data_IF_492159616322
#
_entry.id   IF_492159616322
#
_cell.length_a   1.000
_cell.length_b   1.000
_cell.length_c   1.000
_cell.angle_alpha   90.00
_cell.angle_beta   90.00
_cell.angle_gamma   90.00
#
_symmetry.space_group_name_H-M   'P 1'
#
loop_
_entity.id
_entity.type
_entity.pdbx_description
1 polymer ?
#
# COMPACT_ATOMS: atom_id res chain seq x y z
N UNK A 1 15.08 -14.80 14.07
CA UNK A 1 14.52 -15.35 13.31
C UNK A 1 13.95 -15.11 11.78
N UNK A 2 14.77 -15.49 11.00
CA UNK A 2 15.05 -14.77 9.34
C UNK A 2 14.14 -13.59 9.02
N UNK A 3 14.12 -12.36 8.69
CA UNK A 3 13.72 -11.19 8.55
C UNK A 3 12.90 -11.28 6.95
N UNK A 4 12.21 -12.38 7.26
CA UNK A 4 11.70 -12.13 5.38
C UNK A 4 10.81 -10.94 4.96
N UNK A 5 11.75 -10.48 4.53
CA UNK A 5 10.72 -9.46 3.56
C UNK A 5 10.28 -9.84 2.69
N UNK A 6 8.73 -9.39 2.50
CA UNK A 6 7.44 -9.62 2.05
C UNK A 6 6.87 -8.44 2.11
N UNK A 7 6.14 -8.73 0.56
CA UNK A 7 4.80 -7.82 -0.07
C UNK A 7 3.60 -8.65 -0.19
N UNK A 8 2.60 -8.65 0.36
CA UNK A 8 1.42 -8.98 0.66
C UNK A 8 0.47 -8.02 -0.25
N UNK A 9 -0.51 -8.11 -0.99
CA UNK A 9 -1.12 -7.32 -1.66
C UNK A 9 -2.36 -7.90 -1.86
N UNK A 10 -3.66 -8.28 -1.35
CA UNK A 10 -5.06 -8.62 -1.60
C UNK A 10 -5.73 -7.40 -2.44
N UNK A 11 -6.58 -8.03 -3.67
CA UNK A 11 -7.22 -6.74 -4.43
C UNK A 11 -9.00 -7.39 -4.77
N UNK A 12 -9.54 -6.06 -4.12
CA UNK A 12 -10.75 -6.58 -4.14
C UNK A 12 -11.79 -5.87 -5.54
N UNK A 13 -12.24 -6.53 -6.61
CA UNK A 13 -12.47 -5.55 -7.91
C UNK A 13 -13.69 -4.93 -7.10
N UNK A 14 -14.27 -3.34 -6.98
CA UNK A 14 -15.44 -3.40 -7.01
C UNK A 14 -16.66 -3.40 -8.16
N UNK A 15 -16.03 -3.37 -9.22
CA UNK A 15 -16.41 -3.09 -11.24
C UNK A 15 -15.03 -3.14 -11.47
N UNK A 16 -15.54 -3.26 -13.07
CA UNK A 16 -14.53 -3.04 -14.20
C UNK A 16 -13.63 -1.68 -14.14
N UNK A 17 -14.14 -1.24 -13.38
CA UNK A 17 -12.84 0.30 -13.24
C UNK A 17 -12.62 0.65 -11.84
N UNK A 18 -12.68 -0.17 -11.48
CA UNK A 18 -12.48 -0.23 -9.82
C UNK A 18 -12.08 -0.68 -8.88
N UNK A 19 -11.05 -1.15 -8.31
CA UNK A 19 -10.59 -2.09 -7.02
C UNK A 19 -9.63 -1.57 -6.09
N UNK A 20 -10.51 -2.44 -4.56
CA UNK A 20 -9.66 -1.46 -3.61
C UNK A 20 -8.53 -2.88 -2.96
N UNK A 21 -7.27 -2.21 -2.64
CA UNK A 21 -6.17 -2.68 -2.64
C UNK A 21 -6.10 -2.48 -0.94
N UNK A 22 -5.91 -4.09 -0.30
CA UNK A 22 -5.25 -4.38 1.22
C UNK A 22 -3.84 -4.50 0.63
N UNK A 23 -2.59 -4.16 1.09
CA UNK A 23 -1.33 -4.40 1.33
C UNK A 23 -0.49 -3.96 2.72
N UNK A 24 0.12 -5.34 2.87
CA UNK A 24 1.12 -5.48 4.04
C UNK A 24 2.72 -5.53 3.51
N UNK A 25 3.44 -4.53 3.87
CA UNK A 25 5.08 -5.04 3.57
C UNK A 25 6.05 -4.49 4.98
N UNK A 26 6.83 -5.49 4.97
CA UNK A 26 8.21 -5.71 5.92
C UNK A 26 9.50 -5.05 5.37
N UNK A 27 9.07 -4.70 4.52
CA UNK A 27 10.36 -3.76 3.44
C UNK A 27 10.83 -2.16 3.96
N UNK A 28 10.61 -1.86 5.68
CA UNK A 28 10.83 -0.67 6.09
C UNK A 28 11.26 -0.51 7.23
N UNK A 29 12.41 -1.42 7.35
CA UNK A 29 13.20 -1.36 8.64
C UNK A 29 14.22 -0.23 9.30
N UNK A 30 14.23 0.40 8.09
CA UNK A 30 15.51 1.72 8.21
C UNK A 30 14.46 2.85 8.23
N UNK A 31 12.83 2.93 8.04
CA UNK A 31 12.32 3.65 8.57
C UNK A 31 11.64 3.48 10.27
N UNK A 32 12.18 3.10 10.79
CA UNK A 32 11.39 2.63 12.26
C UNK A 32 12.54 3.30 13.29
N UNK A 33 12.28 3.88 14.03
CA UNK A 33 12.78 4.91 15.02
C UNK A 33 12.02 4.40 16.28
N UNK A 34 11.07 3.45 16.31
CA UNK A 34 10.64 2.63 17.35
C UNK A 34 10.20 1.22 17.43
N UNK A 35 9.74 0.76 18.53
CA UNK A 35 9.67 -1.13 18.66
C UNK A 35 8.70 -0.92 17.64
N UNK A 36 8.24 -2.14 17.11
CA UNK A 36 7.20 -2.53 15.89
C UNK A 36 6.21 -3.54 16.65
N UNK A 37 6.56 -4.05 17.98
CA UNK A 37 5.75 -4.39 18.92
C UNK A 37 4.38 -3.67 18.91
N UNK A 38 4.58 -2.38 18.96
CA UNK A 38 3.48 -1.90 19.51
C UNK A 38 2.08 -1.49 18.43
N UNK A 39 2.80 -1.03 16.99
CA UNK A 39 1.50 -0.44 16.18
C UNK A 39 1.06 -2.19 15.44
N UNK A 40 0.11 -2.37 15.69
CA UNK A 40 -1.04 -3.09 15.26
C UNK A 40 -1.04 -2.88 13.59
N UNK A 41 -0.80 -1.97 12.93
CA UNK A 41 -1.04 -1.26 11.54
C UNK A 41 -0.05 -1.09 10.78
N UNK A 42 1.24 -1.25 11.41
CA UNK A 42 2.48 -1.29 10.81
C UNK A 42 2.47 -1.65 9.78
N UNK A 43 3.16 -1.16 8.43
CA UNK A 43 2.98 -1.47 7.31
C UNK A 43 2.18 -2.28 6.31
N UNK A 44 0.72 -2.16 6.73
CA UNK A 44 -0.72 -2.27 5.92
C UNK A 44 -1.02 -0.85 5.26
N UNK A 45 -1.27 -0.86 4.50
CA UNK A 45 -1.47 0.04 3.06
C UNK A 45 -2.87 -0.13 3.00
N UNK A 46 -3.65 1.19 2.34
CA UNK A 46 -4.68 0.67 1.73
C UNK A 46 -4.77 1.80 0.34
N UNK A 47 -5.44 1.06 -0.35
CA UNK A 47 -5.08 1.57 -1.99
C UNK A 47 -6.57 1.77 -2.66
N UNK A 48 -6.63 2.90 -3.74
CA UNK A 48 -7.64 2.43 -4.95
C UNK A 48 -7.44 2.64 -6.33
N UNK A 49 -7.37 1.79 -7.15
CA UNK A 49 -6.97 2.03 -8.26
C UNK A 49 -8.12 1.94 -9.46
N UNK A 50 -7.86 2.55 -10.25
CA UNK A 50 -9.46 3.00 -10.98
C UNK A 50 -8.24 2.43 -12.36
N UNK A 51 -9.44 2.64 -13.29
CA UNK A 51 -8.79 1.50 -14.37
C UNK A 51 -9.85 1.95 -15.64
N UNK A 52 -9.67 3.31 -16.31
CA UNK A 52 -10.35 3.02 -17.62
C UNK A 52 -9.61 2.99 -18.91
N UNK A 53 -10.42 2.99 -20.18
CA UNK A 53 -9.96 2.67 -21.46
C UNK A 53 -8.36 3.43 -21.91
N UNK A 54 -8.85 4.66 -21.29
CA UNK A 54 -7.58 5.98 -21.42
C UNK A 54 -6.75 5.76 -20.46
N UNK A 55 -7.12 5.97 -19.19
CA UNK A 55 -6.45 6.43 -17.73
C UNK A 55 -6.48 5.11 -16.56
N UNK A 56 -5.61 4.61 -16.52
CA UNK A 56 -4.99 4.18 -14.99
C UNK A 56 -4.59 4.81 -13.99
N UNK A 57 -4.82 5.05 -12.25
CA UNK A 57 -4.55 5.90 -11.95
C UNK A 57 -4.57 5.09 -10.68
N UNK A 58 -3.91 4.77 -9.64
CA UNK A 58 -3.72 4.23 -8.05
C UNK A 58 -3.59 5.60 -7.56
N UNK A 59 -4.18 5.15 -6.27
CA UNK A 59 -4.12 6.34 -5.18
C UNK A 59 -3.76 5.13 -3.53
N UNK A 60 -2.83 5.15 -2.58
CA UNK A 60 -2.77 4.70 -1.73
C UNK A 60 -2.18 5.48 -0.69
N UNK A 61 -2.07 4.73 0.64
CA UNK A 61 -1.55 5.37 2.08
C UNK A 61 -0.85 3.84 2.20
N UNK A 62 -0.01 4.16 2.82
CA UNK A 62 0.55 2.76 3.98
C UNK A 62 0.88 3.43 5.26
N UNK A 63 0.78 3.00 6.62
CA UNK A 63 0.96 3.04 8.04
C UNK A 63 2.47 2.46 7.89
N UNK A 64 3.03 3.89 8.67
CA UNK A 64 4.55 3.66 8.89
C UNK A 64 4.20 3.87 10.39
N UNK A 65 3.48 3.59 10.97
CA UNK A 65 3.24 3.43 12.60
C UNK A 65 3.99 4.96 13.01
N UNK A 66 4.76 5.18 14.18
CA UNK A 66 5.14 6.69 15.04
C UNK A 66 5.61 7.45 13.54
N UNK A 67 6.30 6.90 12.54
CA UNK A 67 6.71 7.74 11.35
C UNK A 67 5.31 8.55 10.58
N UNK A 68 4.48 7.96 11.01
CA UNK A 68 3.13 8.68 10.35
C UNK A 68 2.84 7.92 9.00
N UNK A 69 1.90 8.43 8.46
CA UNK A 69 1.37 7.93 7.27
C UNK A 69 2.07 8.15 6.03
N UNK A 70 2.55 7.51 4.84
CA UNK A 70 3.09 7.54 3.20
C UNK A 70 1.79 7.12 2.48
N UNK A 71 1.77 8.15 1.22
CA UNK A 71 0.66 8.13 0.40
C UNK A 71 1.78 8.21 -1.14
N UNK A 72 0.70 7.62 -2.17
CA UNK A 72 1.21 7.74 -3.25
C UNK A 72 -0.06 7.83 -3.83
N UNK A 73 0.41 8.28 -5.21
CA UNK A 73 -0.32 8.72 -6.98
C UNK A 73 0.34 8.45 -7.68
N UNK A 74 -0.29 7.78 -9.05
CA UNK A 74 -0.05 7.27 -9.96
C UNK A 74 -0.63 7.33 -11.04
N UNK A 75 -0.43 8.27 -11.96
CA UNK A 75 -1.42 8.18 -13.24
C UNK A 75 -0.78 7.24 -14.83
N UNK A 76 -1.50 7.51 -15.57
CA UNK A 76 -0.62 6.86 -16.01
C UNK A 76 -1.77 6.73 -17.62
N UNK A 77 -1.40 7.41 -18.85
CA UNK A 77 -2.15 7.18 -19.87
C UNK A 77 -1.98 6.30 -20.80
N UNK A 78 -3.17 5.69 -20.79
CA UNK A 78 -3.22 4.28 -21.79
C UNK A 78 -3.66 4.60 -22.98
N UNK A 79 -2.88 4.23 -23.92
CA UNK A 79 -2.62 4.42 -25.62
C UNK A 79 -3.77 3.28 -26.02
#
# INVERSE_FOLDING_TARGET
FLDKKHIFNIQFPIKKIAQINLSNTSYRKNLSSYNFENDWFYGLGLGLSIKSSTIKANIGMNNLGDAGFVYGISIKKTL
#
